data_IF_566734072808
#
_entry.id   IF_566734072808
#
_cell.length_a   1.000
_cell.length_b   1.000
_cell.length_c   1.000
_cell.angle_alpha   90.00
_cell.angle_beta   90.00
_cell.angle_gamma   90.00
#
_symmetry.space_group_name_H-M   'P 1'
#
loop_
_entity.id
_entity.type
_entity.pdbx_description
1 polymer ?
#
# COMPACT_ATOMS: atom_id res chain seq x y z
N UNK A 1 -8.68 -14.45 -0.05
CA UNK A 1 -7.65 -14.62 -1.08
C UNK A 1 -6.59 -14.38 -0.60
N UNK A 2 -5.65 -14.79 -1.54
CA UNK A 2 -4.21 -15.05 -0.72
C UNK A 2 -3.26 -13.54 -1.60
N UNK A 3 -2.48 -13.30 -0.85
CA UNK A 3 -0.99 -12.06 -1.38
C UNK A 3 -1.37 -12.38 -3.06
N UNK A 4 -0.37 -13.19 -3.07
CA UNK A 4 -0.05 -13.89 -4.71
C UNK A 4 -1.75 -13.55 -5.47
N UNK A 5 -2.59 -13.97 -5.09
CA UNK A 5 -3.47 -14.17 -5.95
C UNK A 5 -4.27 -12.32 -6.04
N UNK A 6 -4.23 -11.80 -5.35
CA UNK A 6 -4.40 -10.29 -5.27
C UNK A 6 -3.20 -9.48 -6.37
N UNK A 7 -1.98 -9.76 -5.91
CA UNK A 7 -0.92 -9.31 -6.78
C UNK A 7 -1.36 -9.66 -8.21
N UNK A 8 -1.76 -11.10 -8.70
CA UNK A 8 -2.09 -11.43 -10.20
C UNK A 8 -3.11 -10.54 -10.49
N UNK A 9 -4.03 -10.16 -9.80
CA UNK A 9 -5.37 -9.05 -10.45
C UNK A 9 -5.20 -8.04 -10.97
N UNK A 10 -3.96 -7.54 -9.45
CA UNK A 10 -3.38 -6.08 -9.75
C UNK A 10 -2.40 -6.14 -11.03
N UNK A 11 -1.63 -7.06 -11.37
CA UNK A 11 -0.82 -6.29 -12.84
C UNK A 11 -1.92 -7.10 -14.15
N UNK A 12 -2.57 -8.16 -13.78
CA UNK A 12 -3.97 -8.30 -14.73
C UNK A 12 -4.37 -6.79 -15.41
N UNK A 13 -4.97 -5.90 -14.25
CA UNK A 13 -5.64 -5.17 -14.51
C UNK A 13 -4.69 -3.86 -15.10
N UNK A 14 -3.48 -3.90 -14.62
CA UNK A 14 -2.66 -2.90 -15.08
C UNK A 14 -1.82 -3.13 -16.97
N UNK A 15 -2.11 -4.44 -16.84
CA UNK A 15 -1.70 -5.06 -17.78
C UNK A 15 -2.99 -4.70 -19.15
N UNK A 16 -4.06 -4.07 -19.10
CA UNK A 16 -5.40 -3.64 -19.85
C UNK A 16 -4.91 -2.59 -20.62
N UNK A 17 -3.94 -1.40 -20.06
CA UNK A 17 -3.22 -0.17 -19.85
C UNK A 17 -2.18 -0.31 -21.02
N UNK A 18 -2.20 0.03 -22.24
CA UNK A 18 -1.29 0.21 -23.35
C UNK A 18 -0.20 1.67 -22.82
N UNK A 19 -0.34 2.41 -22.10
CA UNK A 19 0.34 3.76 -21.79
C UNK A 19 0.09 3.63 -20.17
N UNK A 20 1.49 4.77 -20.10
CA UNK A 20 1.37 5.15 -18.17
C UNK A 20 0.52 5.89 -17.95
N UNK A 21 0.09 7.07 -18.72
CA UNK A 21 -1.01 7.94 -18.59
C UNK A 21 -2.12 7.09 -17.65
N UNK A 22 -2.32 6.31 -18.55
CA UNK A 22 -3.89 5.53 -18.07
C UNK A 22 -3.53 4.85 -17.25
N UNK A 23 -2.55 3.74 -16.51
CA UNK A 23 -2.06 3.31 -15.53
C UNK A 23 -2.02 4.29 -14.80
N UNK A 24 -1.42 5.72 -14.83
CA UNK A 24 -1.41 7.01 -13.44
C UNK A 24 -2.92 7.18 -13.37
N UNK A 25 -3.54 7.57 -14.21
CA UNK A 25 -5.12 7.63 -13.85
C UNK A 25 -5.57 6.30 -13.11
N UNK A 26 -5.56 5.25 -13.41
CA UNK A 26 -5.98 4.48 -12.76
C UNK A 26 -5.69 4.17 -11.21
N UNK A 27 -4.21 4.46 -11.09
CA UNK A 27 -3.51 4.77 -9.64
C UNK A 27 -4.36 5.73 -8.66
N UNK A 28 -4.66 6.71 -9.50
CA UNK A 28 -5.85 7.71 -8.87
C UNK A 28 -7.07 7.40 -8.69
N UNK A 29 -7.69 6.78 -9.05
CA UNK A 29 -8.95 6.09 -8.97
C UNK A 29 -9.05 5.24 -7.74
N UNK A 30 -7.79 4.11 -7.96
CA UNK A 30 -8.21 2.99 -6.64
C UNK A 30 -7.75 4.46 -5.01
N UNK A 31 -6.90 5.46 -5.48
CA UNK A 31 -6.67 6.43 -4.29
C UNK A 31 -7.97 6.65 -3.72
N UNK A 32 -8.87 7.35 -4.75
CA UNK A 32 -10.09 7.89 -4.84
C UNK A 32 -11.36 6.70 -3.86
N UNK A 33 -10.91 5.69 -4.15
CA UNK A 33 -12.05 4.70 -3.57
C UNK A 33 -11.34 3.95 -2.71
N UNK A 34 -10.25 4.66 -2.06
CA UNK A 34 -9.79 4.06 -0.59
C UNK A 34 -10.88 4.47 0.60
N UNK A 35 -11.15 3.95 1.49
CA UNK A 35 -11.90 4.56 2.53
C UNK A 35 -11.14 5.32 2.97
N UNK A 36 -11.87 6.54 4.07
CA UNK A 36 -11.21 7.83 4.37
C UNK A 36 -10.34 7.07 5.96
N UNK A 37 -9.50 7.31 6.50
CA UNK A 37 -8.75 7.00 7.42
C UNK A 37 -9.70 7.63 8.63
N UNK A 38 -9.94 7.30 9.77
CA UNK A 38 -10.84 8.20 10.88
C UNK A 38 -9.84 9.41 11.25
N UNK A 39 -10.94 9.94 11.62
CA UNK A 39 -9.33 11.08 11.96
C UNK A 39 -8.88 11.46 12.67
N UNK A 40 -9.34 10.57 13.95
CA UNK A 40 -8.09 10.10 15.09
C UNK A 40 -6.44 9.63 14.85
N UNK A 41 -6.80 9.00 13.66
CA UNK A 41 -5.42 8.36 13.76
C UNK A 41 -4.74 8.56 12.16
N UNK A 42 -5.12 10.12 12.11
CA UNK A 42 -4.25 11.46 11.41
C UNK A 42 -3.16 11.59 12.51
N UNK A 43 -1.91 11.16 13.21
CA UNK A 43 -1.53 11.59 14.35
C UNK A 43 -0.18 11.23 13.50
N UNK A 44 0.71 12.17 14.20
CA UNK A 44 2.12 11.75 13.95
C UNK A 44 2.89 10.64 14.10
N UNK A 45 2.33 10.10 15.21
CA UNK A 45 2.47 8.36 15.65
C UNK A 45 2.23 7.44 14.26
N UNK A 46 1.05 7.68 13.53
CA UNK A 46 0.91 6.93 12.31
C UNK A 46 1.79 7.91 10.84
N UNK A 47 2.11 8.71 11.04
CA UNK A 47 2.77 9.52 9.49
C UNK A 47 4.00 7.94 9.12
N UNK A 48 3.83 7.85 8.20
CA UNK A 48 4.94 7.37 7.36
C UNK A 48 6.09 8.32 7.27
N UNK A 49 7.37 7.68 7.77
CA UNK A 49 8.55 8.76 7.62
C UNK A 49 9.37 8.42 6.52
N UNK A 50 9.95 9.22 5.65
CA UNK A 50 10.14 9.16 4.42
C UNK A 50 9.65 9.48 3.06
N UNK A 51 8.39 9.40 3.19
CA UNK A 51 7.97 9.98 2.01
C UNK A 51 7.93 11.38 2.41
N UNK A 52 7.73 12.14 0.29
CA UNK A 52 7.51 13.51 0.55
C UNK A 52 6.60 13.88 0.74
N UNK A 53 5.35 13.53 0.96
CA UNK A 53 4.02 13.87 0.77
C UNK A 53 3.64 13.07 2.17
N UNK A 54 2.79 13.85 3.02
CA UNK A 54 2.32 13.30 4.24
C UNK A 54 1.66 11.86 4.04
N UNK A 55 1.85 10.58 4.90
CA UNK A 55 0.75 9.51 4.38
C UNK A 55 0.45 8.80 6.14
N UNK A 56 -0.64 8.95 6.31
CA UNK A 56 -0.96 8.58 7.50
C UNK A 56 -1.47 6.88 7.33
N UNK A 57 -0.56 5.96 8.06
CA UNK A 57 -0.94 4.86 7.53
C UNK A 57 -1.49 3.86 9.33
N UNK A 58 -2.59 3.25 9.14
CA UNK A 58 -3.05 2.76 10.57
C UNK A 58 -3.59 1.14 10.30
N UNK A 59 -2.78 0.07 11.23
CA UNK A 59 -2.83 -0.84 10.98
C UNK A 59 -3.67 -2.06 12.52
N UNK A 60 -4.71 -2.30 12.10
CA UNK A 60 -5.52 -2.78 13.26
C UNK A 60 -5.54 -4.43 12.93
N UNK A 61 -5.43 -5.08 14.36
CA UNK A 61 -5.44 -6.37 14.33
C UNK A 61 -7.17 -7.19 14.28
N UNK A 62 -7.72 -7.76 13.85
CA UNK A 62 -8.48 -8.69 14.07
C UNK A 62 -8.66 -10.11 13.72
N UNK A 63 -8.52 -10.63 15.19
CA UNK A 63 -8.43 -12.08 14.65
C UNK A 63 -6.72 -12.79 14.68
N UNK A 64 -6.56 -13.18 13.59
CA UNK A 64 -5.10 -13.83 12.70
C UNK A 64 -4.77 -12.72 11.25
N UNK A 65 -5.23 -11.77 11.34
CA UNK A 65 -5.17 -10.95 10.29
C UNK A 65 -5.64 -9.35 10.53
N UNK A 66 -5.01 -8.95 9.87
CA UNK A 66 -4.28 -6.89 10.04
C UNK A 66 -5.20 -6.53 9.05
N UNK A 67 -5.75 -5.24 9.27
CA UNK A 67 -6.73 -4.50 8.42
C UNK A 67 -5.97 -2.94 8.59
N UNK A 68 -5.87 -2.54 7.23
CA UNK A 68 -5.30 -1.31 7.10
C UNK A 68 -5.80 -0.35 6.56
N UNK A 69 -5.96 0.72 6.76
CA UNK A 69 -6.53 2.08 6.99
C UNK A 69 -5.63 3.21 6.70
N UNK A 70 -5.33 4.33 5.37
CA UNK A 70 -4.77 4.90 5.03
C UNK A 70 -5.56 5.95 4.50
N UNK A 71 -4.39 7.53 4.62
CA UNK A 71 -5.14 8.58 3.73
C UNK A 71 -3.54 9.07 3.24
N UNK A 72 -3.32 10.18 2.49
CA UNK A 72 -2.01 11.16 2.04
C UNK A 72 -2.52 12.35 1.49
N UNK A 73 -1.80 13.77 1.89
CA UNK A 73 -2.30 14.65 1.10
C UNK A 73 -1.95 14.68 -0.55
N UNK A 74 -1.43 13.59 -0.86
CA UNK A 74 -1.21 13.46 -2.25
C UNK A 74 -1.95 12.51 -3.11
N UNK A 75 -2.37 12.91 -3.92
CA UNK A 75 -3.03 11.85 -4.72
C UNK A 75 -2.50 10.83 -5.26
N UNK A 76 -1.69 11.09 -5.94
CA UNK A 76 -0.37 10.07 -6.33
C UNK A 76 -0.07 8.83 -5.16
N UNK A 77 0.45 9.87 -4.61
CA UNK A 77 0.72 9.07 -3.26
C UNK A 77 -0.30 8.17 -2.36
N UNK A 78 -1.27 8.57 -2.33
CA UNK A 78 -2.76 7.98 -2.11
C UNK A 78 -3.07 6.62 -2.59
N UNK A 79 -3.20 6.92 -4.37
CA UNK A 79 -2.97 5.64 -5.18
C UNK A 79 -2.59 4.95 -4.61
N UNK A 80 -0.91 5.32 -4.61
CA UNK A 80 -0.16 3.91 -4.49
C UNK A 80 -0.20 3.10 -3.06
N UNK A 81 -0.80 3.98 -1.96
CA UNK A 81 -0.93 3.58 -0.55
C UNK A 81 -2.00 2.48 -0.93
N UNK A 82 -3.43 2.92 -1.77
CA UNK A 82 -4.44 2.09 -2.02
C UNK A 82 -4.37 0.29 -2.44
N UNK A 83 -3.21 0.79 -3.56
CA UNK A 83 -2.88 -0.35 -4.21
C UNK A 83 -2.35 -1.44 -2.39
N UNK A 84 -1.13 -1.07 -2.36
CA UNK A 84 -0.77 -1.75 -0.70
C UNK A 84 -1.66 -2.40 0.36
N UNK A 85 -3.01 -1.75 0.72
CA UNK A 85 -3.68 -1.67 1.72
C UNK A 85 -4.15 -2.78 0.83
N UNK A 86 -4.90 -2.54 -0.66
CA UNK A 86 -5.78 -3.97 -1.63
C UNK A 86 -4.85 -5.30 -1.22
N UNK A 87 -3.48 -5.07 -1.19
CA UNK A 87 -2.68 -6.37 -1.12
C UNK A 87 -2.39 -6.82 0.10
N UNK A 88 -2.55 -6.10 1.35
CA UNK A 88 -2.05 -6.40 2.14
C UNK A 88 -2.80 -6.67 3.43
N UNK A 89 -4.28 -5.86 3.52
CA UNK A 89 -5.41 -6.10 4.14
C UNK A 89 -5.51 -7.21 4.61
N UNK A 90 -6.73 -7.76 5.63
CA UNK A 90 -7.04 -9.14 5.97
C UNK A 90 -5.93 -9.92 5.69
N UNK A 91 -4.86 -9.85 5.93
CA UNK A 91 -3.62 -11.17 5.55
C UNK A 91 -3.54 -11.35 7.33
N UNK A 92 -2.51 -12.26 7.22
CA UNK A 92 -2.07 -12.88 8.00
C UNK A 92 -0.66 -11.97 8.66
N UNK A 93 -0.29 -12.07 9.47
CA UNK A 93 0.92 -11.19 9.98
C UNK A 93 2.25 -11.66 9.66
N UNK A 94 2.20 -13.02 9.51
CA UNK A 94 3.32 -14.21 8.37
C UNK A 94 3.04 -13.72 7.29
N UNK A 95 1.75 -14.06 6.88
CA UNK A 95 1.58 -13.49 5.09
C UNK A 95 2.70 -12.62 4.50
N UNK A 96 1.95 -11.23 5.20
CA UNK A 96 2.67 -9.77 4.73
C UNK A 96 4.16 -10.21 4.80
N UNK A 97 4.64 -10.85 5.93
CA UNK A 97 5.96 -10.95 6.27
C UNK A 97 7.43 -11.56 4.83
N UNK A 98 6.19 -12.86 4.22
CA UNK A 98 6.64 -13.17 3.35
C UNK A 98 6.93 -13.10 1.89
N UNK A 99 5.47 -12.27 2.36
CA UNK A 99 5.28 -11.60 0.59
C UNK A 99 6.13 -10.71 -0.04
N UNK A 100 6.37 -11.34 -1.31
CA UNK A 100 7.24 -10.73 -2.30
C UNK A 100 6.46 -9.06 -2.81
N UNK A 101 7.39 -8.44 -3.40
CA UNK A 101 7.02 -7.27 -4.48
C UNK A 101 6.96 -7.08 -5.52
N UNK A 102 7.45 -8.19 -6.27
CA UNK A 102 7.82 -8.40 -8.08
C UNK A 102 6.74 -7.72 -8.56
N UNK A 103 5.53 -7.58 -7.90
CA UNK A 103 4.01 -7.25 -8.69
C UNK A 103 4.08 -5.74 -9.01
N UNK A 104 4.79 -5.00 -7.62
CA UNK A 104 5.26 -3.63 -8.10
C UNK A 104 6.17 -3.37 -9.55
N UNK A 105 6.91 -3.82 -9.67
CA UNK A 105 7.60 -3.80 -10.84
C UNK A 105 7.08 -4.08 -12.16
N UNK A 106 6.35 -5.60 -12.19
CA UNK A 106 5.31 -5.77 -13.56
C UNK A 106 4.39 -4.72 -13.67
N UNK A 107 3.78 -3.93 -12.90
CA UNK A 107 2.76 -3.00 -13.29
C UNK A 107 3.56 -1.86 -13.35
N UNK A 108 4.71 -1.56 -13.97
CA UNK A 108 5.82 -0.73 -13.99
C UNK A 108 5.73 0.32 -12.96
N UNK A 109 5.59 0.87 -11.89
CA UNK A 109 5.25 1.98 -11.25
C UNK A 109 6.59 2.16 -10.85
N UNK A 110 7.79 1.34 -10.34
CA UNK A 110 8.99 1.64 -9.82
C UNK A 110 9.89 2.63 -11.16
N UNK A 111 9.42 2.19 -12.29
CA UNK A 111 10.23 2.81 -13.71
C UNK A 111 9.48 4.44 -13.74
N UNK A 112 8.13 4.75 -13.89
CA UNK A 112 7.70 5.97 -13.50
C UNK A 112 7.78 7.12 -12.64
N UNK A 113 8.42 6.12 -11.33
CA UNK A 113 8.15 7.47 -10.06
C UNK A 113 9.50 8.05 -10.13
N UNK A 114 9.63 9.11 -9.57
CA UNK A 114 11.07 10.12 -9.23
C UNK A 114 11.56 9.40 -8.29
N UNK A 115 13.04 9.51 -8.44
CA UNK A 115 13.79 8.90 -7.11
C UNK A 115 13.01 9.03 -5.74
N UNK A 116 12.58 10.49 -5.16
CA UNK A 116 11.55 10.40 -4.08
C UNK A 116 10.53 9.72 -3.58
N UNK A 117 9.72 9.85 -4.97
CA UNK A 117 8.62 8.63 -4.74
C UNK A 117 8.79 7.11 -4.59
N UNK A 118 10.04 6.76 -5.03
CA UNK A 118 10.41 5.67 -5.26
C UNK A 118 10.61 4.98 -3.43
N UNK A 119 11.86 6.09 -3.19
CA UNK A 119 11.78 6.33 -1.50
C UNK A 119 10.57 5.92 -0.66
N UNK A 120 9.56 7.19 -1.39
CA UNK A 120 8.24 6.89 -0.22
C UNK A 120 7.43 5.42 -0.23
N UNK A 121 7.71 4.61 -1.30
CA UNK A 121 7.05 3.69 -1.81
C UNK A 121 7.95 2.28 -0.56
N UNK A 122 8.79 2.42 -0.76
CA UNK A 122 9.87 1.52 0.22
C UNK A 122 9.31 2.00 1.49
N UNK A 123 9.22 2.98 1.72
CA UNK A 123 9.09 3.52 3.26
C UNK A 123 7.56 3.01 3.61
N UNK A 124 6.51 3.10 2.50
CA UNK A 124 5.25 2.51 2.86
C UNK A 124 5.13 0.90 3.05
N UNK A 125 6.19 0.15 2.09
CA UNK A 125 6.16 -1.21 2.57
C UNK A 125 6.32 -1.70 3.49
N UNK A 126 7.83 -0.97 4.45
CA UNK A 126 8.37 -0.85 5.62
C UNK A 126 6.80 -1.08 6.15
N UNK A 127 6.60 0.44 6.39
CA UNK A 127 5.65 0.50 7.52
C UNK A 127 4.94 -0.54 7.36
N UNK A 128 4.55 -1.08 6.55
CA UNK A 128 3.03 -1.98 6.60
C UNK A 128 3.34 -3.41 7.14
N UNK A 129 4.58 -4.10 6.70
CA UNK A 129 5.74 -5.00 7.70
C UNK A 129 6.28 -5.06 8.74
N UNK A 130 6.11 -3.37 9.26
CA UNK A 130 6.39 -3.38 10.68
C UNK A 130 5.24 -3.23 11.67
N UNK A 131 3.78 -3.14 11.08
CA UNK A 131 2.80 -3.44 11.67
C UNK A 131 3.31 -4.84 11.48
N UNK A 132 2.99 -5.50 10.73
CA UNK A 132 3.11 -7.14 10.68
C UNK A 132 3.84 -7.97 11.54
N UNK A 133 5.05 -7.46 11.53
CA UNK A 133 6.19 -7.91 12.58
C UNK A 133 5.69 -7.41 13.93
N UNK A 134 5.10 -6.66 14.60
CA UNK A 134 4.50 -6.18 15.81
C UNK A 134 3.42 -6.75 16.03
N UNK A 135 2.93 -7.35 15.38
CA UNK A 135 1.63 -8.09 15.35
C UNK A 135 1.84 -9.55 15.98
N UNK A 136 3.19 -9.93 15.00
CA UNK A 136 3.31 -10.89 14.84
C UNK A 136 4.15 -11.55 16.32
N UNK A 137 4.74 -10.89 16.82
CA UNK A 137 5.59 -10.90 18.33
C UNK A 137 4.69 -10.61 19.28
N UNK A 138 3.30 -10.49 19.33
CA UNK A 138 2.20 -10.36 20.50
C UNK A 138 1.72 -12.00 20.52
N UNK A 139 1.81 -12.51 19.25
CA UNK A 139 1.19 -14.05 19.67
C UNK A 139 2.22 -15.10 19.95
#
# INVERSE_FOLDING_TARGET
MKIKDIQEEIVDEFSMFDDWMERYEYIIELGKKLPLIEEEYKTEDNLIKGCQSKVWLQGEQNEDKIVFTADSDAILTKGIIAILIRTFSNQSATDILEADMNFIDEIGLKEHLSPTRANGLVSMIKNIKMYALAFNAKN
#
